data_IF_861505984663
#
_entry.id   IF_861505984663
#
_cell.length_a   1.000
_cell.length_b   1.000
_cell.length_c   1.000
_cell.angle_alpha   90.00
_cell.angle_beta   90.00
_cell.angle_gamma   90.00
#
_symmetry.space_group_name_H-M   'P 1'
#
loop_
_entity.id
_entity.type
_entity.pdbx_description
1 polymer ?
#
# COMPACT_ATOMS: atom_id res chain seq x y z
N UNK A 1 0.97 16.80 0.90
CA UNK A 1 1.39 17.03 -0.67
C UNK A 1 0.56 17.72 -1.53
N UNK A 2 0.89 18.72 -1.88
CA UNK A 2 0.60 19.36 -3.15
C UNK A 2 1.36 18.56 -4.31
N UNK A 3 1.20 17.48 -4.73
CA UNK A 3 1.36 16.63 -5.93
C UNK A 3 0.11 16.84 -7.29
N UNK A 4 0.47 17.50 -7.88
CA UNK A 4 -0.58 17.40 -9.69
C UNK A 4 -0.91 15.82 -9.87
N UNK A 5 -2.20 15.91 -9.71
CA UNK A 5 -2.57 14.27 -10.16
C UNK A 5 -2.21 13.88 -11.71
N UNK A 6 -1.47 12.68 -11.42
CA UNK A 6 -0.65 12.53 -13.05
C UNK A 6 -1.65 12.38 -13.71
N UNK A 7 -1.56 12.89 -15.30
CA UNK A 7 -2.55 12.46 -16.57
C UNK A 7 -2.44 10.91 -16.67
N UNK A 8 -1.82 10.26 -16.80
CA UNK A 8 -1.20 8.56 -16.33
C UNK A 8 -1.51 8.17 -14.95
N UNK A 9 -1.68 6.65 -15.06
CA UNK A 9 -1.69 5.91 -13.77
C UNK A 9 0.17 5.29 -14.12
N UNK A 10 1.05 5.76 -12.65
CA UNK A 10 1.92 5.40 -12.56
C UNK A 10 1.64 3.87 -11.74
N UNK A 11 2.38 3.04 -12.55
CA UNK A 11 2.48 1.69 -11.57
C UNK A 11 4.42 1.52 -11.55
N UNK A 12 4.23 0.57 -10.66
CA UNK A 12 5.83 -0.21 -10.40
C UNK A 12 5.35 -1.37 -9.73
N UNK A 13 6.47 -1.88 -9.61
CA UNK A 13 6.64 -3.60 -9.14
C UNK A 13 7.15 -3.79 -7.78
N UNK A 14 6.70 -4.81 -7.02
CA UNK A 14 7.27 -5.11 -5.92
C UNK A 14 7.51 -6.30 -6.24
N UNK A 15 8.61 -6.82 -5.80
CA UNK A 15 9.13 -8.23 -6.28
C UNK A 15 8.43 -9.33 -4.95
N UNK A 16 8.66 -10.62 -5.28
CA UNK A 16 8.14 -11.51 -4.01
C UNK A 16 9.23 -11.17 -2.94
N UNK A 17 10.83 -11.08 -3.24
CA UNK A 17 11.46 -10.34 -1.73
C UNK A 17 10.78 -9.23 -0.99
N UNK A 18 10.32 -8.50 -1.78
CA UNK A 18 9.73 -6.96 -1.06
C UNK A 18 8.81 -7.41 0.02
N UNK A 19 7.73 -8.68 0.17
CA UNK A 19 6.63 -9.27 0.30
C UNK A 19 7.04 -9.86 2.08
N UNK A 20 6.41 -9.22 3.00
CA UNK A 20 6.25 -9.22 4.42
C UNK A 20 5.43 -9.34 5.21
N UNK A 21 4.89 -10.17 6.64
CA UNK A 21 4.16 -9.78 7.16
C UNK A 21 4.85 -8.95 8.57
N UNK A 22 6.31 -8.81 8.81
CA UNK A 22 6.68 -8.01 9.61
C UNK A 22 7.31 -6.37 9.01
N UNK A 23 6.57 -5.60 9.65
CA UNK A 23 7.55 -4.38 9.36
C UNK A 23 8.92 -4.12 10.03
N UNK A 24 9.76 -4.11 8.78
CA UNK A 24 11.45 -4.01 9.64
C UNK A 24 12.01 -2.49 8.87
N UNK A 25 12.38 -1.91 9.72
CA UNK A 25 12.97 -0.91 9.19
C UNK A 25 14.23 -0.94 8.33
N UNK A 26 14.50 -0.41 7.15
CA UNK A 26 15.24 -0.89 5.63
C UNK A 26 16.61 -0.77 6.73
N UNK A 27 17.84 -1.63 6.07
CA UNK A 27 18.99 -1.54 6.17
C UNK A 27 19.70 -0.49 6.08
N UNK A 28 20.73 0.38 6.25
CA UNK A 28 21.30 0.94 6.12
C UNK A 28 20.85 2.46 5.25
N UNK A 29 19.54 2.60 6.03
CA UNK A 29 18.43 3.64 5.53
C UNK A 29 18.22 4.78 6.90
N UNK A 30 18.21 5.95 6.84
CA UNK A 30 18.03 6.76 7.82
C UNK A 30 17.33 7.62 7.78
N UNK A 31 15.86 6.78 6.60
CA UNK A 31 14.74 7.62 6.52
C UNK A 31 13.99 6.51 5.60
N UNK A 32 12.59 6.15 5.98
CA UNK A 32 11.48 5.52 5.13
C UNK A 32 10.02 5.77 5.29
N UNK A 33 9.20 6.14 4.50
CA UNK A 33 8.26 6.52 4.64
C UNK A 33 6.63 5.04 4.75
N UNK A 34 6.00 5.36 5.24
CA UNK A 34 4.66 4.75 5.30
C UNK A 34 3.63 5.48 3.99
N UNK A 35 3.07 4.47 3.74
CA UNK A 35 1.93 4.64 2.46
C UNK A 35 1.41 3.19 2.90
N UNK A 36 0.33 3.30 4.21
CA UNK A 36 -1.02 2.33 3.73
C UNK A 36 -2.00 2.80 3.11
N UNK A 37 -2.53 1.66 2.29
CA UNK A 37 -2.70 0.88 1.53
C UNK A 37 -3.97 -0.53 1.64
N UNK A 38 -4.89 0.31 1.03
CA UNK A 38 -6.47 -1.12 1.16
C UNK A 38 -5.35 -2.17 -0.41
N UNK A 39 -5.04 -3.51 0.49
CA UNK A 39 -4.59 -4.23 -0.74
C UNK A 39 -5.14 -5.17 -0.96
N UNK A 40 -5.49 -6.05 -2.18
CA UNK A 40 -6.36 -6.55 -2.63
C UNK A 40 -5.68 -8.12 -3.34
N UNK A 41 -5.94 -9.14 -2.92
CA UNK A 41 -5.88 -10.35 -3.92
C UNK A 41 -6.60 -10.81 -4.73
N UNK A 42 -5.49 -10.94 -6.23
CA UNK A 42 -6.22 -10.69 -7.57
C UNK A 42 -6.29 -13.00 -7.15
N UNK A 43 -6.97 -13.32 -8.00
CA UNK A 43 -7.61 -14.73 -8.60
C UNK A 43 -8.65 -14.61 -9.69
N UNK A 44 -7.82 -15.34 -11.02
CA UNK A 44 -9.20 -15.38 -11.97
C UNK A 44 -9.29 -14.25 -12.44
N UNK A 45 -8.11 -13.04 -12.33
CA UNK A 45 -8.23 -11.72 -12.75
C UNK A 45 -9.40 -10.91 -12.28
N UNK A 46 -9.64 -11.38 -10.69
CA UNK A 46 -10.91 -10.91 -9.84
C UNK A 46 -9.94 -10.86 -9.00
N UNK A 47 -10.50 -9.56 -8.27
CA UNK A 47 -10.21 -9.20 -6.62
C UNK A 47 -11.14 -10.57 -5.64
N UNK A 48 -10.42 -11.33 -4.98
CA UNK A 48 -10.95 -12.37 -4.07
C UNK A 48 -10.39 -12.26 -2.67
N UNK A 49 -9.91 -11.36 -1.91
CA UNK A 49 -9.46 -10.87 -0.75
C UNK A 49 -9.33 -9.51 -0.44
N UNK A 50 -9.17 -9.01 0.83
CA UNK A 50 -8.51 -8.03 0.81
C UNK A 50 -7.55 -7.76 2.37
N UNK A 51 -7.04 -7.09 2.08
CA UNK A 51 -5.98 -7.17 3.80
C UNK A 51 -5.34 -5.42 3.61
N UNK A 52 -4.73 -5.24 4.91
CA UNK A 52 -4.32 -3.83 5.23
C UNK A 52 -2.69 -3.95 4.40
N UNK A 53 -2.05 -3.73 3.90
CA UNK A 53 -0.95 -3.14 3.32
C UNK A 53 0.00 -1.70 3.56
N UNK A 54 1.61 -2.09 3.67
CA UNK A 54 1.84 -0.53 4.00
C UNK A 54 2.84 -0.57 2.49
N UNK A 55 3.06 0.46 1.75
CA UNK A 55 4.17 0.34 1.09
C UNK A 55 4.97 1.45 1.14
N UNK A 56 6.05 0.56 1.39
CA UNK A 56 7.28 1.31 2.47
C UNK A 56 7.98 2.10 1.17
N UNK A 57 8.72 3.18 1.73
CA UNK A 57 9.35 4.33 0.48
C UNK A 57 10.34 4.95 0.92
N UNK A 58 11.48 5.05 0.11
CA UNK A 58 12.80 5.75 0.39
C UNK A 58 12.33 7.12 -0.54
N UNK A 59 11.60 7.69 0.33
CA UNK A 59 11.30 8.78 -0.08
C UNK A 59 12.54 9.90 -0.79
N UNK A 60 13.72 10.15 0.40
CA UNK A 60 14.70 11.31 -0.65
C UNK A 60 14.74 10.02 -2.22
N UNK A 61 14.78 8.97 -2.29
CA UNK A 61 16.14 8.02 -3.08
C UNK A 61 14.99 8.51 -4.57
N UNK A 62 13.36 8.08 -4.06
CA UNK A 62 12.39 8.80 -5.04
C UNK A 62 12.24 9.89 -5.59
N UNK A 63 12.61 10.58 -4.57
CA UNK A 63 12.35 11.98 -5.07
C UNK A 63 13.85 12.48 -6.28
N UNK A 64 14.82 11.99 -6.33
CA UNK A 64 15.91 12.28 -6.65
C UNK A 64 16.08 11.06 -8.31
N UNK A 65 15.17 10.10 -7.86
CA UNK A 65 14.92 8.99 -9.36
C UNK A 65 13.63 10.23 -10.02
N UNK A 66 12.80 10.42 -9.10
CA UNK A 66 11.80 11.51 -10.26
C UNK A 66 12.66 12.30 -10.71
N UNK A 67 13.15 13.57 -10.28
CA UNK A 67 13.99 14.38 -11.11
C UNK A 67 14.30 14.07 -12.23
N UNK A 68 15.36 12.60 -12.29
CA UNK A 68 16.09 12.42 -13.64
C UNK A 68 15.01 11.45 -14.29
N UNK A 69 13.83 11.45 -14.27
CA UNK A 69 13.13 10.73 -15.00
C UNK A 69 13.59 9.16 -15.03
N UNK A 70 14.41 8.53 -14.22
CA UNK A 70 14.64 6.90 -13.82
C UNK A 70 13.46 6.40 -13.27
N UNK A 71 13.71 4.67 -13.24
CA UNK A 71 12.29 4.02 -12.92
C UNK A 71 12.35 4.09 -10.93
N UNK A 72 11.64 3.40 -10.80
CA UNK A 72 11.32 3.89 -9.32
C UNK A 72 11.88 2.61 -7.99
N UNK A 73 11.97 1.23 -8.40
CA UNK A 73 12.40 0.06 -8.01
C UNK A 73 13.64 0.24 -6.45
N UNK A 74 14.38 1.62 -6.57
CA UNK A 74 15.52 1.35 -6.08
C UNK A 74 14.65 2.42 -4.44
N UNK A 75 13.78 2.47 -4.91
CA UNK A 75 12.55 3.11 -4.06
C UNK A 75 11.77 2.75 -3.50
N UNK A 76 11.06 1.59 -4.30
CA UNK A 76 10.25 1.27 -3.89
C UNK A 76 9.87 -0.39 -4.19
N UNK A 77 10.94 -1.15 -4.19
CA UNK A 77 10.86 -2.50 -4.63
C UNK A 77 11.98 -3.15 -3.91
N UNK A 78 12.31 -2.25 -2.66
CA UNK A 78 13.36 -2.91 -1.99
C UNK A 78 12.87 -4.12 -0.81
N UNK A 79 13.61 -5.37 -0.50
CA UNK A 79 13.61 -6.43 0.66
C UNK A 79 12.31 -6.03 1.84
N UNK A 80 11.17 -5.92 2.08
CA UNK A 80 10.22 -5.92 3.16
C UNK A 80 9.62 -4.43 2.65
N UNK A 81 9.52 -4.41 1.68
CA UNK A 81 8.85 -2.74 1.06
C UNK A 81 7.46 -3.06 0.73
N UNK A 82 6.66 -4.29 0.95
CA UNK A 82 5.38 -4.58 0.66
C UNK A 82 4.62 -5.18 2.35
N UNK A 83 4.36 -4.27 2.98
CA UNK A 83 4.44 -5.35 4.55
C UNK A 83 2.52 -5.40 4.41
N UNK A 84 2.06 -6.60 4.71
CA UNK A 84 0.86 -7.00 4.75
C UNK A 84 0.28 -7.46 6.14
N UNK A 85 -1.18 -7.15 5.97
CA UNK A 85 -1.87 -8.13 7.30
C UNK A 85 -2.21 -9.65 6.79
N UNK A 86 -2.97 -10.38 7.73
CA UNK A 86 -3.59 -11.86 6.43
C UNK A 86 -4.52 -10.80 5.95
N UNK A 87 -4.83 -11.80 4.71
CA UNK A 87 -5.78 -11.52 3.81
C UNK A 87 -6.89 -12.03 4.17
N UNK A 88 -8.41 -11.36 4.00
CA UNK A 88 -9.62 -11.78 4.37
C UNK A 88 -10.08 -11.82 2.90
N UNK A 89 -11.57 -13.29 3.28
CA UNK A 89 -11.79 -13.63 1.95
C UNK A 89 -13.05 -12.33 1.40
N UNK A 90 -13.11 -12.18 0.37
CA UNK A 90 -14.03 -10.65 0.53
C UNK A 90 -14.32 -10.76 -1.08
N UNK A 91 -15.75 -10.64 -1.05
CA UNK A 91 -17.03 -11.09 -1.95
C UNK A 91 -17.81 -9.73 -1.91
N UNK A 92 -17.91 -9.11 -1.44
CA UNK A 92 -19.11 -7.58 -1.08
C UNK A 92 -18.58 -6.78 -1.81
N UNK A 93 -19.23 -5.44 -1.81
CA UNK A 93 -19.43 -4.59 -2.69
C UNK A 93 -17.91 -3.64 -1.76
N UNK A 94 -16.64 -3.25 -2.35
CA UNK A 94 -15.32 -3.03 -2.38
C UNK A 94 -15.90 -1.32 -2.16
N UNK A 95 -16.92 -0.76 -2.43
CA UNK A 95 -16.97 0.70 -2.14
C UNK A 95 -17.29 1.30 -0.92
N UNK A 96 -17.55 0.05 -0.27
CA UNK A 96 -18.00 0.67 1.56
C UNK A 96 -16.51 0.02 2.17
N UNK A 97 -15.63 0.21 1.69
CA UNK A 97 -14.77 -0.26 1.96
C UNK A 97 -13.84 1.02 2.86
N UNK A 98 -12.95 0.80 3.89
CA UNK A 98 -12.20 2.24 3.96
C UNK A 98 -11.09 1.81 4.96
N UNK A 99 -10.30 2.16 4.60
CA UNK A 99 -8.87 2.40 5.95
C UNK A 99 -8.43 3.32 7.03
N UNK A 100 -8.19 2.49 8.16
CA UNK A 100 -7.32 3.69 8.70
C UNK A 100 -5.87 2.86 9.39
N UNK A 101 -4.73 3.93 9.80
CA UNK A 101 -3.99 3.62 10.22
C UNK A 101 -3.12 4.46 11.08
N UNK A 102 -2.82 3.93 12.72
CA UNK A 102 -2.58 4.58 14.13
C UNK A 102 -1.35 4.20 14.11
N UNK A 103 -0.19 5.20 14.49
CA UNK A 103 0.95 4.61 14.68
C UNK A 103 1.26 5.72 16.36
N UNK A 104 1.70 5.24 17.24
CA UNK A 104 1.85 4.98 18.71
C UNK A 104 0.48 5.45 18.86
N UNK A 105 -0.76 5.02 18.95
CA UNK A 105 -1.77 5.42 18.87
C UNK A 105 -2.73 6.41 18.36
N UNK A 106 -1.78 7.28 17.72
CA UNK A 106 -1.86 8.23 17.28
C UNK A 106 -3.09 8.10 15.71
N UNK A 107 -4.00 8.64 15.07
CA UNK A 107 -4.61 8.49 13.73
C UNK A 107 -3.52 9.34 13.01
N UNK A 108 -2.79 8.57 12.13
CA UNK A 108 -2.13 9.19 10.69
C UNK A 108 -3.13 9.14 9.53
N UNK A 109 -3.65 8.08 9.20
CA UNK A 109 -4.10 8.06 7.89
C UNK A 109 -5.65 7.76 8.20
N UNK A 110 -6.38 8.03 7.03
CA UNK A 110 -8.35 7.50 7.20
C UNK A 110 -8.35 8.05 5.81
N UNK A 111 -8.99 7.39 5.28
CA UNK A 111 -9.68 7.15 4.15
C UNK A 111 -10.45 5.82 3.30
N UNK A 112 -11.97 6.57 2.92
CA UNK A 112 -12.71 5.53 2.12
C UNK A 112 -12.46 5.16 0.72
N UNK A 113 -13.03 4.48 0.17
CA UNK A 113 -13.10 4.24 -1.45
C UNK A 113 -13.53 5.51 -2.09
N UNK A 114 -13.90 6.37 -1.49
CA UNK A 114 -14.60 7.88 -2.19
C UNK A 114 -13.65 8.86 -2.18
N UNK A 115 -12.75 8.17 -1.68
CA UNK A 115 -10.91 9.71 -2.03
C UNK A 115 -10.24 8.46 -2.42
N UNK A 116 -10.42 7.19 -3.36
CA UNK A 116 -9.08 7.35 -4.31
C UNK A 116 -9.35 7.45 -5.54
N UNK A 117 -8.32 7.99 -6.08
CA UNK A 117 -8.23 9.01 -7.25
C UNK A 117 -8.66 7.86 -8.46
N UNK A 118 -8.21 6.84 -8.54
CA UNK A 118 -8.59 5.55 -9.15
C UNK A 118 -8.72 4.23 -8.40
N UNK A 119 -9.69 3.74 -9.24
CA UNK A 119 -10.45 3.13 -8.52
C UNK A 119 -9.99 1.71 -8.71
N UNK A 120 -10.04 0.29 -7.58
CA UNK A 120 -9.78 -0.66 -8.21
C UNK A 120 -9.32 -1.27 -9.62
N UNK A 121 -10.90 -1.41 -9.89
CA UNK A 121 -11.24 -1.96 -11.00
C UNK A 121 -10.83 -1.20 -12.16
N UNK A 122 -10.30 0.28 -12.49
CA UNK A 122 -9.64 1.05 -13.07
C UNK A 122 -8.31 0.45 -13.37
N UNK A 123 -7.63 0.31 -12.44
CA UNK A 123 -6.41 0.07 -11.88
C UNK A 123 -5.86 -1.60 -12.48
N UNK A 124 -6.91 -2.26 -12.03
CA UNK A 124 -6.76 -4.00 -13.02
C UNK A 124 -7.14 -3.48 -14.29
N UNK A 125 -7.99 -2.45 -15.04
CA UNK A 125 -8.40 -2.70 -16.37
C UNK A 125 -7.11 -2.03 -16.48
N UNK A 126 -6.43 -1.15 -16.62
CA UNK A 126 -5.02 -0.22 -16.84
C UNK A 126 -4.23 -1.08 -17.04
N UNK A 127 -3.85 -1.81 -16.00
CA UNK A 127 -2.59 -2.69 -15.73
C UNK A 127 -2.39 -3.86 -16.64
N UNK A 128 -3.62 -4.42 -17.27
CA UNK A 128 -3.98 -5.65 -18.36
C UNK A 128 -3.86 -5.62 -19.29
N UNK A 129 -3.16 -3.79 -19.79
CA UNK A 129 -2.68 -3.05 -21.22
C UNK A 129 -1.58 -3.34 -21.50
N UNK A 130 -0.61 -4.01 -20.54
CA UNK A 130 0.63 -4.25 -20.54
C UNK A 130 1.46 -5.50 -19.62
N UNK A 131 0.59 -5.91 -18.44
CA UNK A 131 0.88 -7.01 -17.76
C UNK A 131 -0.17 -8.23 -17.81
N UNK A 132 -0.30 -8.83 -17.45
CA UNK A 132 -1.48 -10.11 -16.87
C UNK A 132 -0.76 -10.46 -15.58
N UNK A 133 -2.28 -10.61 -14.74
CA UNK A 133 -2.38 -11.19 -13.22
C UNK A 133 -2.11 -12.56 -13.29
N UNK A 134 -1.13 -13.00 -12.31
CA UNK A 134 -1.24 -14.25 -11.78
C UNK A 134 -2.24 -14.47 -10.53
N UNK A 135 -2.33 -15.90 -10.13
CA UNK A 135 -3.33 -16.13 -8.86
C UNK A 135 -2.28 -16.09 -8.15
N UNK A 136 -2.83 -15.18 -7.02
CA UNK A 136 -1.95 -14.53 -5.93
C UNK A 136 -1.17 -13.39 -5.65
N UNK A 137 -1.22 -12.80 -7.17
CA UNK A 137 -0.91 -11.31 -7.04
C UNK A 137 -1.12 -10.13 -6.17
N UNK A 138 -1.00 -9.27 -5.95
CA UNK A 138 -1.39 -8.36 -4.85
C UNK A 138 -1.61 -6.92 -5.53
N UNK A 139 -2.34 -6.44 -5.65
CA UNK A 139 -2.93 -5.25 -6.06
C UNK A 139 -3.22 -4.00 -5.20
N UNK A 140 -1.55 -3.26 -4.49
CA UNK A 140 -1.81 -2.01 -3.64
C UNK A 140 -1.93 -1.04 -4.57
N UNK A 141 -4.17 -0.23 -3.91
CA UNK A 141 -4.28 0.48 -4.51
C UNK A 141 -4.34 2.22 -4.27
N UNK A 142 -2.89 2.53 -3.95
CA UNK A 142 -2.30 3.67 -3.57
C UNK A 142 -2.92 4.03 -2.00
N UNK A 143 -2.06 4.63 -1.66
CA UNK A 143 -2.19 5.76 -0.20
C UNK A 143 -3.15 6.57 -0.16
N UNK A 144 -3.83 7.46 1.04
CA UNK A 144 -4.34 8.33 1.27
C UNK A 144 -3.45 9.42 1.72
N UNK A 145 -3.85 11.11 2.18
CA UNK A 145 -2.86 11.92 2.63
C UNK A 145 -2.40 11.46 3.96
N UNK A 146 -1.32 12.33 4.93
CA UNK A 146 -0.97 11.36 5.92
C UNK A 146 0.18 10.21 6.45
N UNK A 147 1.25 10.25 4.96
CA UNK A 147 2.49 9.93 4.85
C UNK A 147 3.19 10.24 5.47
N UNK A 148 4.08 9.48 5.94
CA UNK A 148 5.57 10.41 6.83
C UNK A 148 6.25 9.32 7.50
N UNK A 149 7.53 9.22 8.18
CA UNK A 149 8.34 8.94 8.40
C UNK A 149 8.00 7.91 9.65
N UNK A 150 8.97 7.02 9.84
CA UNK A 150 8.84 6.10 11.33
C UNK A 150 9.89 5.50 11.27
N UNK A 151 10.34 5.00 12.45
CA UNK A 151 11.70 4.59 13.18
C UNK A 151 11.35 3.14 14.01
N UNK A 152 12.68 2.83 14.31
CA UNK A 152 12.57 1.33 15.36
C UNK A 152 11.61 2.15 16.42
N UNK A 153 11.01 0.38 17.14
CA UNK A 153 9.99 0.79 18.04
C UNK A 153 8.63 1.11 18.11
N UNK A 154 8.59 1.87 16.87
CA UNK A 154 6.98 2.19 16.64
C UNK A 154 6.26 1.27 16.45
N UNK A 155 4.69 1.41 16.83
CA UNK A 155 3.83 0.54 16.99
C UNK A 155 2.92 0.84 15.98
N UNK A 156 2.85 0.27 14.63
CA UNK A 156 1.76 0.31 14.15
C UNK A 156 0.34 -0.59 13.99
N UNK A 157 -1.18 0.24 14.11
CA UNK A 157 -1.97 -0.53 14.01
C UNK A 157 -2.95 -0.19 12.73
N UNK A 158 -2.87 -1.10 11.76
CA UNK A 158 -3.49 -1.03 10.43
C UNK A 158 -5.11 -1.40 10.66
N UNK A 159 -6.00 -0.97 9.66
CA UNK A 159 -7.80 -1.29 10.11
C UNK A 159 -7.95 -1.53 8.53
N UNK A 160 -8.29 -2.27 7.82
CA UNK A 160 -9.39 -2.49 7.44
C UNK A 160 -11.23 -2.61 7.90
N UNK A 161 -12.39 -1.72 7.43
CA UNK A 161 -13.44 -1.46 7.49
C UNK A 161 -14.48 -1.90 6.48
N UNK A 162 -15.12 -2.52 6.79
CA UNK A 162 -16.17 -2.90 5.99
C UNK A 162 -17.73 -2.16 6.47
N UNK A 163 -18.20 -1.27 5.94
CA UNK A 163 -19.47 -0.24 6.50
C UNK A 163 -19.77 -0.22 7.94
N UNK A 164 -18.28 0.77 7.92
CA UNK A 164 -18.06 1.22 9.38
C UNK A 164 -17.66 0.06 10.81
N UNK A 165 -17.73 -1.10 10.09
CA UNK A 165 -17.12 -2.32 11.05
C UNK A 165 -15.88 -2.59 10.65
N UNK A 166 -15.16 -2.91 11.54
CA UNK A 166 -13.66 -3.16 11.27
C UNK A 166 -13.25 -4.98 11.27
N UNK A 167 -12.89 -5.35 9.76
CA UNK A 167 -12.84 -6.69 9.64
C UNK A 167 -11.66 -6.91 8.93
N UNK A 168 -10.73 -6.39 9.33
CA UNK A 168 -9.15 -6.55 9.83
C UNK A 168 -8.63 -5.45 11.01
N UNK A 169 -8.00 -5.92 11.97
CA UNK A 169 -7.38 -5.14 12.59
C UNK A 169 -5.38 -5.96 12.67
N UNK A 170 -4.93 -5.33 12.37
CA UNK A 170 -2.80 -5.68 12.65
C UNK A 170 -2.29 -4.75 13.20
N UNK A 171 -1.50 -5.60 14.40
CA UNK A 171 -0.23 -4.66 15.00
C UNK A 171 1.16 -4.91 14.34
N UNK A 172 1.42 -4.19 13.97
CA UNK A 172 3.49 -4.36 13.68
C UNK A 172 3.94 -3.36 14.67
N UNK A 173 4.94 -4.10 15.18
CA UNK A 173 5.80 -3.33 15.62
C UNK A 173 7.03 -3.41 14.74
N UNK A 174 7.77 -1.95 15.04
CA UNK A 174 9.08 -1.80 13.84
C UNK A 174 10.11 -2.43 14.44
N UNK A 175 10.66 -3.51 13.75
CA UNK A 175 11.82 -3.80 14.39
C UNK A 175 12.95 -3.26 13.86
#
# INVERSE_FOLDING_TARGET
MNNEIPENMVFFIKPNSAISQKLIFPQNQTSCHYEAEISFLIKEDKIVAVGFGLDLTLREIQSKLKEKGLPWERAKAFDNSAVFSKFVEFKQDISKLEIELFINDELKQKADYSLMINKPDEIIKEAKTFLSFEDGDILMSGTPKGVGEFKKGDIFVGKILYDKKVIIEERFEVL
#
